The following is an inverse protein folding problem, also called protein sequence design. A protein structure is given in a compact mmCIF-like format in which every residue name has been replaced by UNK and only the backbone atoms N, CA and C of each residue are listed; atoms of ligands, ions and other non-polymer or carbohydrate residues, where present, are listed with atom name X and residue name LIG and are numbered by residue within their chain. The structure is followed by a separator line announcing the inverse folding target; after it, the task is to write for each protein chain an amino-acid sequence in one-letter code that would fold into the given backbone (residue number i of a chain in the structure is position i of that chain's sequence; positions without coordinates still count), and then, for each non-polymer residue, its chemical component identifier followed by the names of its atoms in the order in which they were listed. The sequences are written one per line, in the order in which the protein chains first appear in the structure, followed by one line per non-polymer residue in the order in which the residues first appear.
data_IF_945050673643
#
_entry.id   IF_945050673643
#
_cell.length_a   1.000
_cell.length_b   1.000
_cell.length_c   1.000
_cell.angle_alpha   90.00
_cell.angle_beta   90.00
_cell.angle_gamma   90.00
#
_symmetry.space_group_name_H-M   'P 1'
#
loop_
_entity.id
_entity.type
_entity.pdbx_description
1 polymer ?
#
# COMPACT_ATOMS: atom_id res chain seq x y z
N UNK A 1 -40.45 29.44 -16.20
CA UNK A 1 -39.61 28.56 -15.13
C UNK A 1 -38.70 28.04 -16.61
N UNK A 2 -37.52 28.13 -16.73
CA UNK A 2 -36.15 27.61 -17.17
C UNK A 2 -36.36 26.13 -17.69
N UNK A 3 -37.12 25.45 -18.70
CA UNK A 3 -36.69 24.14 -18.81
C UNK A 3 -35.12 23.92 -19.29
N UNK A 4 -33.96 24.65 -18.40
CA UNK A 4 -32.61 24.01 -18.91
C UNK A 4 -32.30 22.67 -18.82
N UNK A 5 -32.10 22.03 -19.76
CA UNK A 5 -31.76 20.79 -19.50
C UNK A 5 -30.86 19.95 -20.68
N UNK A 6 -29.34 19.37 -20.08
CA UNK A 6 -29.22 18.99 -18.68
C UNK A 6 -29.52 19.86 -17.38
N UNK A 7 -29.63 18.97 -16.55
CA UNK A 7 -29.57 19.75 -15.31
C UNK A 7 -28.14 19.33 -14.69
N UNK A 8 -27.13 20.02 -14.47
CA UNK A 8 -26.02 19.82 -13.69
C UNK A 8 -25.88 20.47 -11.96
N UNK A 9 -25.04 19.33 -11.33
CA UNK A 9 -25.42 20.08 -9.77
C UNK A 9 -23.95 19.71 -9.28
N UNK A 10 -23.19 20.26 -8.49
CA UNK A 10 -22.09 20.10 -7.48
C UNK A 10 -22.29 19.74 -5.96
N UNK A 11 -22.36 18.23 -5.32
CA UNK A 11 -22.79 17.81 -3.49
C UNK A 11 -21.20 17.75 -3.21
N UNK A 12 -20.99 18.43 -2.18
CA UNK A 12 -20.29 17.48 -1.44
C UNK A 12 -20.63 16.53 -0.50
N UNK A 13 -20.02 15.54 -0.31
CA UNK A 13 -20.66 14.44 0.82
C UNK A 13 -19.41 13.86 1.58
N UNK A 14 -18.75 14.36 2.71
CA UNK A 14 -18.02 13.70 3.81
C UNK A 14 -16.51 14.30 2.44
N UNK A 15 -15.82 13.16 2.16
CA UNK A 15 -14.64 13.56 1.71
C UNK A 15 -14.84 13.22 -0.37
N UNK A 16 -15.99 12.87 -0.52
CA UNK A 16 -16.52 13.25 -1.63
C UNK A 16 -16.60 14.14 -2.62
N UNK A 17 -16.45 14.74 -3.31
CA UNK A 17 -17.40 15.54 -4.63
C UNK A 17 -17.90 15.06 -5.78
N UNK A 18 -19.53 14.83 -5.67
CA UNK A 18 -20.09 14.16 -6.59
C UNK A 18 -20.49 15.69 -7.53
N UNK A 19 -20.40 15.40 -8.81
CA UNK A 19 -20.49 15.95 -10.09
C UNK A 19 -21.66 15.35 -10.29
N UNK A 20 -22.85 16.06 -10.46
CA UNK A 20 -24.12 14.99 -11.05
C UNK A 20 -24.79 16.23 -12.28
N UNK A 21 -25.30 15.14 -13.53
CA UNK A 21 -25.59 15.43 -14.44
C UNK A 21 -26.72 14.70 -14.44
N UNK A 22 -28.08 15.18 -14.67
CA UNK A 22 -29.55 14.85 -14.49
C UNK A 22 -30.20 15.19 -15.80
N UNK A 23 -30.32 13.70 -16.56
CA UNK A 23 -31.02 13.55 -17.70
C UNK A 23 -32.74 13.52 -17.58
N UNK A 24 -33.23 13.03 -18.51
CA UNK A 24 -34.85 13.21 -18.75
C UNK A 24 -35.05 11.76 -17.97
N UNK A 25 -34.68 10.58 -18.28
CA UNK A 25 -34.55 9.49 -17.44
C UNK A 25 -33.72 8.85 -16.73
N UNK A 26 -32.28 9.60 -16.80
CA UNK A 26 -30.99 8.93 -16.12
C UNK A 26 -30.04 9.91 -15.20
N UNK A 27 -29.73 9.56 -14.67
CA UNK A 27 -28.98 10.46 -13.45
C UNK A 27 -27.57 9.91 -13.58
N UNK A 28 -26.10 10.39 -14.35
CA UNK A 28 -24.72 10.32 -13.80
C UNK A 28 -24.30 11.05 -13.13
N UNK A 29 -23.58 10.04 -11.86
CA UNK A 29 -22.95 10.99 -10.94
C UNK A 29 -21.13 10.23 -11.44
N UNK A 30 -21.02 11.57 -11.25
CA UNK A 30 -18.79 11.12 -11.09
C UNK A 30 -18.66 11.60 -9.80
N UNK A 31 -17.47 10.81 -8.93
CA UNK A 31 -17.37 10.79 -7.49
C UNK A 31 -15.86 11.03 -7.55
N UNK A 32 -16.01 12.10 -6.96
CA UNK A 32 -14.11 11.54 -6.58
C UNK A 32 -13.88 11.78 -4.97
N UNK A 33 -13.19 10.78 -4.47
CA UNK A 33 -12.56 10.47 -3.21
C UNK A 33 -11.48 11.98 -3.59
N UNK A 34 -11.42 12.43 -2.55
CA UNK A 34 -10.28 13.47 -2.25
C UNK A 34 -9.46 12.62 -1.32
N UNK A 35 -9.04 12.19 -0.14
CA UNK A 35 -8.54 11.46 0.08
C UNK A 35 -7.28 10.74 -0.47
N UNK A 36 -8.02 9.87 -1.39
CA UNK A 36 -7.37 8.96 -2.19
C UNK A 36 -7.23 9.83 -3.41
N UNK A 37 -7.25 10.93 -4.12
CA UNK A 37 -6.94 11.32 -5.54
C UNK A 37 -5.75 12.07 -4.95
N UNK A 38 -4.53 11.78 -5.61
CA UNK A 38 -3.18 11.86 -5.28
C UNK A 38 -3.05 13.41 -6.16
N UNK A 39 -3.86 13.93 -6.99
CA UNK A 39 -3.34 15.09 -7.67
C UNK A 39 -2.30 15.20 -8.59
N UNK A 40 -2.20 13.59 -9.47
CA UNK A 40 -1.43 13.24 -10.14
C UNK A 40 -1.61 13.87 -11.66
N UNK A 41 -2.73 14.17 -11.60
CA UNK A 41 -2.90 14.96 -13.35
C UNK A 41 -3.38 13.80 -14.43
N UNK A 42 -3.15 12.62 -14.31
CA UNK A 42 -3.46 11.49 -15.35
C UNK A 42 -4.61 11.87 -16.07
N UNK A 43 -5.63 12.16 -15.28
CA UNK A 43 -7.34 12.38 -15.56
C UNK A 43 -7.44 13.07 -16.26
N UNK A 44 -6.71 14.61 -15.75
CA UNK A 44 -6.81 15.86 -16.42
C UNK A 44 -6.16 15.35 -18.64
N UNK A 45 -5.16 14.98 -18.20
CA UNK A 45 -4.18 14.56 -19.26
C UNK A 45 -5.09 13.53 -20.11
N UNK A 46 -6.18 12.81 -19.52
CA UNK A 46 -6.37 11.67 -20.36
C UNK A 46 -8.04 12.16 -20.70
N UNK A 47 -8.48 13.47 -20.32
CA UNK A 47 -10.10 13.79 -20.34
C UNK A 47 -9.99 14.00 -21.89
N UNK A 48 -11.53 13.79 -22.48
CA UNK A 48 -11.04 14.35 -24.50
C UNK A 48 -12.29 15.28 -24.43
N UNK A 49 -12.97 15.64 -23.37
CA UNK A 49 -13.74 16.81 -23.52
C UNK A 49 -12.45 18.30 -22.49
N UNK A 50 -11.06 17.76 -21.92
CA UNK A 50 -10.89 18.77 -21.58
C UNK A 50 -11.59 19.27 -20.18
N UNK A 51 -12.39 18.81 -19.65
CA UNK A 51 -13.32 18.94 -18.49
C UNK A 51 -12.59 19.25 -17.40
N UNK A 52 -10.99 18.59 -17.15
CA UNK A 52 -11.08 18.45 -15.67
C UNK A 52 -9.61 19.55 -15.20
N UNK A 53 -9.42 20.41 -14.57
CA UNK A 53 -8.32 20.99 -14.30
C UNK A 53 -7.53 20.85 -12.73
N UNK A 54 -6.69 20.54 -12.49
CA UNK A 54 -5.81 20.77 -11.68
C UNK A 54 -6.00 21.74 -10.25
N UNK A 55 -6.22 21.31 -9.12
CA UNK A 55 -6.03 22.14 -8.44
C UNK A 55 -4.77 22.53 -7.33
N UNK A 56 -4.62 23.20 -6.50
CA UNK A 56 -3.20 23.68 -5.33
C UNK A 56 -3.03 22.20 -4.64
N UNK A 57 -2.67 21.37 -5.58
CA UNK A 57 -1.91 19.84 -5.03
C UNK A 57 -1.46 19.79 -3.61
N UNK A 58 -0.37 20.54 -3.93
CA UNK A 58 0.44 21.03 -3.01
C UNK A 58 0.01 21.69 -1.47
N UNK A 59 -0.86 22.02 -1.91
CA UNK A 59 -1.75 22.45 -0.71
C UNK A 59 -2.43 21.71 -0.10
N UNK A 60 -3.44 21.32 -0.81
CA UNK A 60 -4.37 20.07 -0.13
C UNK A 60 -3.94 19.13 0.33
N UNK A 61 -2.65 18.31 -0.18
CA UNK A 61 -2.59 17.08 0.32
C UNK A 61 -1.07 17.65 1.67
N UNK A 62 -0.95 19.29 1.76
CA UNK A 62 -0.33 19.27 3.34
C UNK A 62 -1.52 20.15 4.11
N UNK A 63 -2.93 19.41 4.07
CA UNK A 63 -3.65 20.43 4.82
C UNK A 63 -3.89 21.65 4.75
N UNK A 64 -3.48 22.38 3.97
CA UNK A 64 -3.62 24.05 3.78
C UNK A 64 -4.43 24.63 3.57
N UNK A 65 -5.10 23.70 2.73
CA UNK A 65 -6.35 23.93 2.31
C UNK A 65 -7.30 22.95 2.36
N UNK A 66 -8.73 23.13 2.85
CA UNK A 66 -9.78 21.95 2.55
C UNK A 66 -9.66 21.08 1.28
N UNK A 67 -9.14 19.83 1.54
CA UNK A 67 -9.46 19.00 0.18
C UNK A 67 -10.73 18.79 -0.16
N UNK A 68 -12.04 19.12 0.13
CA UNK A 68 -13.43 19.29 -0.18
C UNK A 68 -13.76 20.03 -0.96
N UNK A 69 -13.00 21.37 -0.22
CA UNK A 69 -12.99 22.64 -1.06
C UNK A 69 -12.22 23.28 -1.95
N UNK A 70 -10.95 22.65 -2.06
CA UNK A 70 -10.18 23.00 -3.14
C UNK A 70 -9.57 21.87 -3.52
N UNK A 71 -10.34 20.63 -3.84
CA UNK A 71 -10.06 19.22 -4.39
C UNK A 71 -8.59 19.17 -5.40
N UNK A 72 -8.05 17.73 -5.45
CA UNK A 72 -6.55 18.23 -6.07
C UNK A 72 -7.06 18.51 -7.44
N UNK A 73 -7.78 17.77 -7.77
CA UNK A 73 -8.83 18.01 -9.29
C UNK A 73 -9.87 18.67 -9.30
N UNK A 74 -10.44 19.62 -10.41
CA UNK A 74 -11.61 20.17 -10.56
C UNK A 74 -12.23 19.74 -11.87
N UNK A 75 -13.64 19.49 -11.99
CA UNK A 75 -13.84 18.68 -13.07
C UNK A 75 -15.16 19.65 -13.28
N UNK A 76 -15.28 20.71 -14.38
CA UNK A 76 -16.24 21.25 -14.90
C UNK A 76 -17.66 20.14 -15.31
N UNK A 77 -18.62 20.08 -14.44
CA UNK A 77 -19.96 19.02 -14.55
C UNK A 77 -20.26 19.25 -16.05
N UNK A 78 -20.39 20.93 -16.46
CA UNK A 78 -21.59 20.75 -17.84
C UNK A 78 -20.39 20.74 -19.17
N UNK A 79 -19.34 20.62 -18.97
CA UNK A 79 -18.15 20.00 -20.01
C UNK A 79 -18.27 18.53 -20.11
N UNK A 80 -18.33 17.90 -18.55
CA UNK A 80 -17.88 16.33 -18.68
C UNK A 80 -19.23 15.68 -19.34
N UNK A 81 -19.24 14.93 -20.05
CA UNK A 81 -19.07 13.98 -20.97
C UNK A 81 -19.79 12.64 -20.29
N UNK A 82 -19.21 12.72 -19.00
CA UNK A 82 -19.46 11.59 -18.57
C UNK A 82 -18.98 9.66 -18.99
N UNK A 83 -18.25 10.13 -19.63
CA UNK A 83 -17.80 8.77 -20.21
C UNK A 83 -16.76 7.95 -19.36
N UNK A 84 -16.57 8.17 -18.00
CA UNK A 84 -16.04 7.41 -17.93
C UNK A 84 -13.84 6.90 -17.71
N UNK A 85 -13.51 7.59 -18.84
CA UNK A 85 -12.04 7.29 -19.33
C UNK A 85 -11.00 8.06 -18.17
N UNK A 86 -11.49 9.24 -17.26
CA UNK A 86 -10.57 9.43 -15.92
C UNK A 86 -10.99 8.46 -14.76
N UNK A 87 -11.73 7.50 -14.60
CA UNK A 87 -12.17 6.38 -13.98
C UNK A 87 -11.09 5.53 -14.32
N UNK A 88 -11.13 4.77 -15.28
CA UNK A 88 -10.35 4.03 -15.67
C UNK A 88 -8.33 4.48 -15.52
N UNK A 89 -8.22 5.10 -16.34
CA UNK A 89 -7.31 6.50 -16.19
C UNK A 89 -6.42 6.39 -14.96
N UNK A 90 -6.91 6.43 -13.80
CA UNK A 90 -6.73 6.71 -11.93
C UNK A 90 -6.11 5.23 -12.04
N UNK A 91 -4.64 5.69 -11.83
CA UNK A 91 -4.27 4.56 -10.88
C UNK A 91 -4.34 4.11 -9.49
N UNK A 92 -5.17 5.00 -9.01
CA UNK A 92 -5.50 4.85 -7.42
C UNK A 92 -6.69 4.97 -7.00
N UNK A 93 -7.42 4.83 -7.87
CA UNK A 93 -9.01 4.49 -7.90
C UNK A 93 -9.55 5.57 -6.98
N UNK A 94 -9.32 6.45 -7.57
CA UNK A 94 -9.75 7.71 -6.38
C UNK A 94 -11.39 8.42 -7.43
N UNK A 95 -11.50 7.96 -8.28
CA UNK A 95 -12.85 8.56 -9.33
C UNK A 95 -14.06 6.91 -9.47
N UNK A 96 -15.00 7.27 -9.13
CA UNK A 96 -15.90 6.48 -9.52
C UNK A 96 -16.86 6.70 -10.37
N UNK A 97 -17.56 6.38 -11.33
CA UNK A 97 -18.79 6.64 -11.78
C UNK A 97 -19.84 6.04 -11.72
N UNK A 98 -21.26 6.50 -11.47
CA UNK A 98 -22.35 5.69 -11.35
C UNK A 98 -23.37 6.11 -12.36
N UNK A 99 -24.08 5.03 -12.93
CA UNK A 99 -25.37 5.50 -13.58
C UNK A 99 -26.46 5.25 -12.79
N UNK A 100 -27.68 5.28 -12.66
CA UNK A 100 -28.81 5.50 -12.15
C UNK A 100 -28.28 4.96 -10.97
N UNK A 101 -27.09 5.49 -9.79
CA UNK A 101 -26.65 4.49 -8.46
C UNK A 101 -26.13 3.53 -8.38
N UNK A 102 -25.65 2.87 -9.73
CA UNK A 102 -25.00 1.47 -9.82
C UNK A 102 -23.65 2.03 -10.57
N UNK A 103 -22.41 1.64 -9.99
CA UNK A 103 -21.19 1.82 -10.97
C UNK A 103 -21.65 1.13 -12.33
N UNK A 104 -20.99 2.10 -12.97
CA UNK A 104 -21.26 1.65 -14.62
C UNK A 104 -20.04 2.33 -15.56
N UNK A 105 -19.72 1.73 -15.98
CA UNK A 105 -18.25 2.43 -16.83
C UNK A 105 -18.83 1.45 -18.37
N UNK A 106 -19.51 2.80 -19.27
CA UNK A 106 -19.99 2.86 -20.35
C UNK A 106 -18.75 2.36 -21.48
N UNK A 107 -17.68 2.77 -21.05
CA UNK A 107 -16.69 2.85 -22.14
C UNK A 107 -15.74 1.49 -22.38
N UNK A 108 -16.14 0.43 -21.10
CA UNK A 108 -15.34 -0.55 -20.64
C UNK A 108 -16.51 -1.77 -21.23
N UNK A 109 -17.81 -1.51 -20.86
CA UNK A 109 -19.11 -2.10 -21.35
C UNK A 109 -19.16 -2.09 -23.08
N UNK A 110 -18.70 -1.12 -23.67
CA UNK A 110 -18.56 -1.96 -25.28
C UNK A 110 -17.28 -1.71 -25.52
N UNK A 111 -16.55 -2.28 -24.74
CA UNK A 111 -15.27 -2.80 -25.59
C UNK A 111 -14.58 -1.85 -25.68
N UNK A 112 -14.34 -0.42 -25.82
CA UNK A 112 -13.81 0.93 -26.04
C UNK A 112 -12.64 1.17 -25.38
N UNK A 113 -12.08 0.83 -24.66
CA UNK A 113 -10.69 1.41 -24.01
C UNK A 113 -10.25 0.58 -23.33
N UNK A 114 -8.58 0.44 -23.51
CA UNK A 114 -7.65 -0.62 -22.82
C UNK A 114 -7.39 -0.46 -20.92
N UNK A 115 -7.30 -1.48 -20.53
CA UNK A 115 -6.74 -1.43 -18.68
C UNK A 115 -5.62 -1.27 -18.99
N UNK A 116 -4.84 -0.66 -17.32
CA UNK A 116 -3.57 -1.38 -16.97
C UNK A 116 -3.75 -2.43 -16.69
N UNK A 117 -2.48 -2.79 -17.19
CA UNK A 117 -1.68 -4.55 -16.85
C UNK A 117 -1.13 -4.42 -15.59
N UNK A 118 -1.71 -4.16 -14.66
CA UNK A 118 -1.29 -4.06 -13.40
C UNK A 118 -0.51 -5.47 -12.85
N UNK A 119 0.55 -6.17 -13.17
CA UNK A 119 1.47 -7.16 -12.57
C UNK A 119 1.95 -6.76 -11.23
N UNK A 120 1.36 -7.85 -10.47
CA UNK A 120 1.31 -8.21 -9.07
C UNK A 120 0.81 -9.17 -8.32
N UNK A 121 2.00 -9.79 -7.93
CA UNK A 121 1.97 -11.43 -7.76
C UNK A 121 2.87 -12.03 -6.86
N UNK A 122 2.41 -12.94 -5.96
CA UNK A 122 2.64 -13.17 -4.70
C UNK A 122 3.06 -14.43 -4.85
N UNK A 123 4.66 -15.20 -4.89
CA UNK A 123 4.35 -16.77 -4.85
C UNK A 123 4.38 -17.02 -3.37
N UNK A 124 3.18 -17.57 -2.92
CA UNK A 124 2.77 -18.31 -2.04
C UNK A 124 3.94 -19.50 -1.56
N UNK A 125 4.21 -20.05 -2.21
CA UNK A 125 5.56 -21.11 -2.00
C UNK A 125 6.53 -20.66 -1.42
N UNK A 126 6.96 -19.23 -2.08
CA UNK A 126 8.24 -18.77 -1.41
C UNK A 126 7.98 -17.59 -0.29
N UNK A 127 6.68 -17.44 -0.13
CA UNK A 127 6.44 -16.37 0.78
C UNK A 127 5.94 -16.90 2.33
N UNK A 128 7.10 -16.55 3.19
CA UNK A 128 7.08 -17.35 4.93
C UNK A 128 6.02 -16.22 5.48
N UNK A 129 5.44 -15.32 4.99
CA UNK A 129 4.15 -14.25 5.50
C UNK A 129 4.73 -13.82 6.64
N UNK A 130 6.07 -12.95 6.84
CA UNK A 130 6.65 -12.57 7.71
C UNK A 130 5.73 -10.77 7.31
N UNK A 131 5.85 -9.74 7.79
CA UNK A 131 5.94 -8.53 8.39
C UNK A 131 6.25 -7.23 7.27
N UNK A 132 7.11 -7.87 6.48
CA UNK A 132 7.80 -6.50 6.14
C UNK A 132 6.74 -5.82 4.81
N UNK A 133 6.36 -6.53 3.57
CA UNK A 133 5.32 -5.90 2.64
C UNK A 133 4.31 -4.98 2.88
N UNK A 134 3.80 -5.16 4.29
CA UNK A 134 2.55 -5.01 4.71
C UNK A 134 3.06 -3.80 5.50
N UNK A 135 4.18 -3.71 5.86
CA UNK A 135 4.70 -2.45 7.02
C UNK A 135 5.35 -0.85 6.09
N UNK A 136 5.64 -1.76 5.02
CA UNK A 136 6.41 -0.60 4.10
C UNK A 136 5.65 -0.48 3.08
N UNK A 137 4.09 -0.73 3.09
CA UNK A 137 3.60 -0.61 1.40
C UNK A 137 2.89 0.87 1.75
N UNK A 138 3.18 2.48 0.75
CA UNK A 138 2.71 3.39 0.71
C UNK A 138 0.97 3.30 0.83
N UNK A 139 0.66 2.29 0.21
CA UNK A 139 -1.03 2.51 -0.04
C UNK A 139 -1.86 1.25 0.48
N UNK A 140 -1.10 0.86 1.56
CA UNK A 140 -2.29 -0.24 2.74
C UNK A 140 -2.54 -1.28 1.71
N UNK A 141 -2.00 -2.01 0.43
CA UNK A 141 -2.36 -2.38 -0.71
C UNK A 141 -2.30 -3.94 -0.62
N UNK A 142 -1.43 -4.61 0.81
CA UNK A 142 -1.32 -5.89 1.25
C UNK A 142 -2.31 -6.10 2.27
N UNK A 143 -3.09 -7.32 1.71
CA UNK A 143 -3.70 -8.30 2.77
C UNK A 143 -2.88 -8.98 3.77
N UNK A 144 -2.77 -8.83 4.83
CA UNK A 144 -1.86 -9.97 5.85
C UNK A 144 -2.75 -10.92 6.50
N UNK A 145 -3.55 -11.40 6.00
CA UNK A 145 -4.19 -12.36 7.13
C UNK A 145 -3.52 -13.52 7.88
N UNK A 146 -3.20 -13.32 8.76
CA UNK A 146 -2.05 -14.51 9.30
C UNK A 146 -2.20 -13.86 10.94
N UNK A 147 -3.13 -15.44 11.70
CA UNK A 147 -3.41 -15.03 12.89
C UNK A 147 -2.32 -14.24 13.58
N UNK A 148 -2.68 -13.30 15.00
CA UNK A 148 -2.30 -13.53 16.08
C UNK A 148 -2.26 -14.45 16.55
N UNK A 149 -1.17 -14.38 17.70
CA UNK A 149 -0.29 -14.97 18.38
C UNK A 149 -0.19 -14.42 20.45
N UNK A 150 -0.11 -14.96 21.18
CA UNK A 150 0.06 -14.76 22.64
C UNK A 150 0.59 -13.85 22.92
N UNK A 151 0.15 -12.73 23.47
CA UNK A 151 1.06 -11.42 23.69
C UNK A 151 0.52 -9.67 22.64
N UNK A 152 -0.18 -10.93 21.36
CA UNK A 152 -0.27 -9.66 20.81
C UNK A 152 -1.81 -9.18 21.12
N UNK A 153 -2.70 -9.87 21.50
CA UNK A 153 -4.23 -9.71 21.80
C UNK A 153 -4.54 -10.77 22.45
N UNK A 154 -5.96 -10.54 23.70
CA UNK A 154 -6.34 -11.73 24.30
C UNK A 154 -6.93 -12.95 23.20
N UNK A 155 -7.35 -12.95 21.98
CA UNK A 155 -7.75 -14.33 21.32
C UNK A 155 -6.38 -14.44 20.36
N UNK A 156 -5.86 -14.44 20.98
CA UNK A 156 -3.88 -14.63 19.78
C UNK A 156 -3.98 -16.56 20.46
N UNK A 157 -3.59 -17.08 19.19
CA UNK A 157 -3.18 -18.52 19.18
C UNK A 157 -1.66 -19.18 20.19
N UNK A 158 -1.75 -19.57 20.38
CA UNK A 158 -0.60 -20.18 21.65
C UNK A 158 0.18 -20.11 20.56
N UNK A 159 1.53 -19.96 21.00
CA UNK A 159 2.85 -19.38 19.97
C UNK A 159 3.12 -21.07 19.39
N UNK A 160 3.44 -21.83 20.32
CA UNK A 160 3.46 -23.34 19.84
C UNK A 160 2.64 -23.76 18.42
N UNK A 161 1.84 -23.06 18.13
CA UNK A 161 0.99 -23.23 16.50
C UNK A 161 1.39 -22.29 15.77
N UNK A 162 2.49 -21.41 15.94
CA UNK A 162 2.84 -20.44 14.63
C UNK A 162 3.83 -21.22 13.79
N UNK A 163 4.27 -22.51 13.85
CA UNK A 163 5.16 -23.52 12.84
C UNK A 163 4.40 -24.79 13.19
N UNK A 164 4.46 -25.22 11.73
CA UNK A 164 4.25 -26.82 11.92
C UNK A 164 5.41 -27.36 12.10
N UNK A 165 5.31 -28.14 13.39
CA UNK A 165 6.34 -29.24 14.03
C UNK A 165 5.68 -30.16 15.20
N UNK A 166 6.27 -31.42 15.08
CA UNK A 166 5.63 -32.23 15.73
C UNK A 166 6.82 -32.45 17.04
N UNK A 167 6.48 -32.36 18.39
CA UNK A 167 6.99 -32.88 19.13
C UNK A 167 6.94 -33.99 19.97
N UNK A 168 8.24 -34.70 20.64
CA UNK A 168 8.18 -36.12 20.88
C UNK A 168 8.85 -35.62 22.43
N UNK A 169 7.67 -36.09 23.28
CA UNK A 169 7.89 -35.96 25.29
C UNK A 169 8.12 -37.55 25.53
N UNK A 170 9.29 -38.05 26.33
CA UNK A 170 9.30 -39.13 26.49
C UNK A 170 10.26 -39.40 28.54
N UNK A 171 9.42 -39.78 29.16
CA UNK A 171 9.29 -39.94 30.72
C UNK A 171 9.93 -41.32 30.97
N UNK A 172 11.45 -41.66 31.00
CA UNK A 172 11.77 -42.94 31.48
C UNK A 172 11.13 -43.26 32.92
N UNK A 173 10.68 -44.07 33.09
CA UNK A 173 9.43 -44.69 34.25
C UNK A 173 10.42 -45.59 34.80
N UNK A 174 11.96 -45.81 34.88
CA UNK A 174 12.76 -46.67 35.48
C UNK A 174 13.60 -45.11 36.51
N UNK A 175 13.54 -44.43 35.98
CA UNK A 175 14.24 -43.66 36.43
C UNK A 175 13.59 -42.15 37.78
N UNK A 176 12.48 -42.10 36.63
CA UNK A 176 11.68 -40.98 37.30
C UNK A 176 11.30 -41.15 38.54
N UNK A 177 11.36 -40.53 39.91
CA UNK A 177 10.86 -40.55 40.87
C UNK A 177 9.63 -39.59 41.61
N UNK A 178 8.74 -39.34 40.25
CA UNK A 178 7.55 -38.71 40.79
C UNK A 178 7.73 -37.25 41.65
N UNK A 179 9.04 -36.95 41.84
CA UNK A 179 8.74 -35.69 42.60
C UNK A 179 8.23 -34.11 41.95
N UNK A 180 7.51 -34.34 40.82
CA UNK A 180 6.92 -33.43 40.76
C UNK A 180 7.01 -31.90 39.99
N UNK A 181 8.89 -31.44 40.50
CA UNK A 181 9.45 -30.83 40.06
C UNK A 181 9.15 -29.75 38.52
N UNK A 182 8.79 -30.88 36.98
CA UNK A 182 8.63 -30.52 36.02
C UNK A 182 7.43 -30.08 35.79
N UNK A 183 5.92 -30.36 36.24
CA UNK A 183 5.11 -29.89 36.63
C UNK A 183 5.21 -28.52 37.41
N UNK A 184 5.45 -28.11 38.41
CA UNK A 184 5.77 -26.85 39.15
C UNK A 184 6.26 -25.73 38.00
N UNK A 185 6.93 -26.35 36.98
CA UNK A 185 7.85 -25.45 36.60
C UNK A 185 7.22 -25.03 34.78
N UNK A 186 6.87 -26.13 34.70
CA UNK A 186 6.04 -26.33 32.72
C UNK A 186 4.58 -26.72 33.01
N UNK A 187 4.07 -25.29 32.54
CA UNK A 187 2.33 -25.33 32.36
C UNK A 187 1.59 -26.79 31.88
N UNK A 188 2.74 -27.13 30.87
CA UNK A 188 2.39 -28.37 29.58
C UNK A 188 2.14 -30.08 30.62
N UNK A 189 2.91 -29.74 31.79
CA UNK A 189 3.33 -31.08 32.73
C UNK A 189 2.34 -30.84 33.80
N UNK A 190 1.80 -32.22 34.24
CA UNK A 190 0.66 -32.20 35.02
C UNK A 190 1.56 -33.93 35.95
N UNK A 191 1.97 -33.50 37.18
CA UNK A 191 2.51 -34.91 37.93
C UNK A 191 1.42 -35.46 38.61
N UNK A 192 0.53 -36.20 38.38
CA UNK A 192 -0.62 -37.25 39.35
C UNK A 192 -0.10 -38.04 40.10
N UNK A 193 0.28 -37.51 41.63
CA UNK A 193 0.99 -38.57 42.51
C UNK A 193 -0.24 -39.82 42.83
N UNK A 194 -0.01 -41.23 43.32
CA UNK A 194 -0.98 -41.96 43.78
C UNK A 194 -1.29 -41.61 45.41
N UNK A 195 -2.35 -42.13 45.85
CA UNK A 195 -2.81 -41.63 47.98
C UNK A 195 -1.66 -42.04 48.11
N UNK A 196 -1.07 -40.81 49.27
CA UNK A 196 0.29 -41.33 50.06
C UNK A 196 -0.61 -42.12 51.17
N UNK A 197 -0.05 -43.39 51.44
CA UNK A 197 -0.65 -44.10 52.20
C UNK A 197 0.55 -44.75 53.43
N UNK A 198 0.49 -45.14 54.49
CA UNK A 198 1.44 -45.13 55.36
C UNK A 198 1.59 -47.21 55.15
N UNK A 199 0.83 -47.96 54.23
CA UNK A 199 1.01 -49.18 54.05
C UNK A 199 1.76 -49.14 52.78
N UNK A 200 1.88 -48.12 52.05
CA UNK A 200 3.30 -48.55 50.42
C UNK A 200 4.29 -47.44 50.94
N UNK A 201 4.28 -46.25 51.90
CA UNK A 201 5.72 -45.52 52.53
C UNK A 201 6.43 -45.25 50.70
N UNK A 202 5.42 -45.38 49.80
CA UNK A 202 6.24 -44.48 48.45
C UNK A 202 5.78 -43.68 47.61
N UNK A 203 6.39 -42.87 47.05
CA UNK A 203 5.84 -42.20 46.11
C UNK A 203 5.62 -43.10 44.83
N UNK A 204 4.98 -42.60 44.19
CA UNK A 204 4.42 -43.30 42.61
C UNK A 204 3.43 -42.53 41.90
N UNK A 205 3.15 -42.34 41.17
CA UNK A 205 1.91 -41.48 40.05
C UNK A 205 2.48 -41.87 38.63
N UNK A 206 1.97 -40.41 37.46
CA UNK A 206 1.95 -40.21 36.71
C UNK A 206 2.24 -39.14 35.55
N UNK A 207 2.87 -39.16 34.90
CA UNK A 207 3.41 -37.39 34.38
C UNK A 207 2.65 -37.45 33.14
N UNK A 208 1.61 -36.69 33.43
CA UNK A 208 0.66 -36.33 31.90
C UNK A 208 1.25 -34.95 31.78
N UNK A 209 1.16 -35.15 30.34
CA UNK A 209 2.01 -34.08 29.18
C UNK A 209 0.69 -33.65 28.37
N UNK A 210 0.49 -32.04 27.78
CA UNK A 210 -0.18 -31.44 27.22
C UNK A 210 1.04 -31.15 26.12
N UNK A 211 0.53 -31.57 24.64
CA UNK A 211 1.47 -31.55 23.61
C UNK A 211 1.05 -29.68 23.04
N UNK A 212 -0.46 -29.18 23.25
CA UNK A 212 -0.65 -27.77 22.68
C UNK A 212 -0.03 -26.58 23.53
N UNK A 213 0.62 -27.18 25.11
CA UNK A 213 1.20 -26.01 25.83
C UNK A 213 2.40 -26.06 25.51
N UNK A 214 3.05 -27.22 25.20
CA UNK A 214 4.56 -27.44 25.44
C UNK A 214 5.32 -26.41 24.68
N UNK A 215 6.22 -25.49 24.94
CA UNK A 215 6.87 -24.81 23.72
C UNK A 215 8.01 -25.54 23.62
N UNK A 216 8.39 -26.62 23.89
CA UNK A 216 10.24 -27.65 23.84
C UNK A 216 10.78 -26.63 24.27
N UNK A 217 10.77 -26.12 25.42
CA UNK A 217 12.12 -25.20 26.03
C UNK A 217 12.97 -25.39 26.68
N UNK A 218 13.00 -26.78 27.01
CA UNK A 218 14.01 -28.08 27.62
C UNK A 218 14.26 -27.67 28.82
N UNK A 219 13.20 -26.52 29.80
CA UNK A 219 13.21 -26.54 31.26
C UNK A 219 13.42 -27.86 31.97
N UNK A 220 11.92 -28.65 31.84
CA UNK A 220 12.00 -29.68 32.48
C UNK A 220 12.59 -30.86 32.09
N UNK A 221 13.52 -30.74 31.56
CA UNK A 221 14.69 -31.72 31.28
C UNK A 221 15.72 -31.18 32.36
N UNK A 222 15.93 -30.19 32.07
CA UNK A 222 17.64 -29.31 32.96
C UNK A 222 17.24 -29.43 34.41
N UNK A 223 15.33 -29.29 34.69
CA UNK A 223 15.21 -29.44 36.23
C UNK A 223 15.01 -30.88 36.50
N UNK A 224 14.84 -31.81 35.68
CA UNK A 224 14.95 -33.06 35.97
C UNK A 224 15.85 -33.51 37.14
N UNK A 225 16.29 -34.05 38.38
CA UNK A 225 17.50 -34.48 39.14
C UNK A 225 17.78 -35.91 38.46
N UNK A 226 16.68 -36.89 37.96
CA UNK A 226 17.37 -37.89 37.99
C UNK A 226 17.19 -38.03 36.09
N UNK A 227 17.42 -37.65 35.69
CA UNK A 227 17.85 -36.91 34.00
C UNK A 227 16.49 -37.97 33.05
N UNK A 228 15.42 -38.02 33.70
CA UNK A 228 14.07 -38.52 33.22
C UNK A 228 13.40 -38.52 32.27
N UNK A 229 13.61 -37.44 31.85
CA UNK A 229 12.83 -36.64 30.73
C UNK A 229 13.54 -36.08 29.44
N UNK A 230 12.94 -36.52 28.31
CA UNK A 230 13.17 -36.10 26.64
C UNK A 230 12.63 -35.31 26.06
N UNK A 231 12.39 -34.17 25.45
CA UNK A 231 11.86 -33.61 24.66
C UNK A 231 12.89 -32.85 23.37
N UNK A 232 12.07 -33.27 22.06
CA UNK A 232 12.64 -33.27 21.09
C UNK A 232 11.37 -32.92 20.15
N UNK A 233 11.87 -31.90 19.24
CA UNK A 233 11.43 -31.08 18.30
C UNK A 233 11.57 -31.36 16.79
N UNK A 234 11.12 -31.52 15.85
CA UNK A 234 11.21 -32.03 14.73
C UNK A 234 10.06 -30.59 13.72
N UNK A 235 10.70 -29.89 12.98
CA UNK A 235 10.11 -29.18 12.38
C UNK A 235 9.73 -29.19 10.91
N UNK A 236 8.61 -29.41 10.41
CA UNK A 236 8.12 -29.38 9.62
C UNK A 236 8.13 -28.12 8.15
N UNK A 237 7.86 -27.12 8.84
CA UNK A 237 7.43 -25.99 8.17
C UNK A 237 7.77 -24.80 9.19
N UNK A 238 8.54 -23.89 8.36
CA UNK A 238 8.73 -22.35 9.22
C UNK A 238 7.61 -21.39 8.54
N UNK A 239 6.84 -21.92 7.75
CA UNK A 239 5.97 -21.07 7.17
C UNK A 239 4.57 -20.33 7.92
N UNK A 240 4.62 -19.41 8.52
CA UNK A 240 3.28 -19.27 9.45
C UNK A 240 2.22 -19.65 8.32
N UNK A 241 0.80 -19.76 8.98
CA UNK A 241 -0.47 -20.03 8.97
C UNK A 241 -0.80 -18.73 7.92
N UNK A 242 -1.97 -18.76 7.68
CA UNK A 242 -2.69 -17.39 7.29
C UNK A 242 -2.86 -17.22 5.27
N UNK A 243 -2.65 -15.97 4.99
CA UNK A 243 -2.37 -15.74 3.70
C UNK A 243 -2.02 -14.11 3.37
N UNK A 244 -1.27 -13.78 2.56
CA UNK A 244 -0.69 -12.59 1.87
C UNK A 244 -1.39 -12.79 0.42
N UNK A 245 -2.13 -11.38 0.48
CA UNK A 245 -2.51 -10.88 -1.01
C UNK A 245 -2.38 -9.83 -0.87
N UNK A 246 -2.44 -9.19 -2.35
CA UNK A 246 -2.09 -7.79 -3.08
C UNK A 246 -3.48 -7.33 -3.31
N UNK A 247 -3.99 -6.18 -2.84
CA UNK A 247 -5.33 -5.54 -3.20
C UNK A 247 -4.99 -4.43 -4.53
N UNK A 248 -5.35 -5.24 -5.38
CA UNK A 248 -5.29 -4.34 -7.01
C UNK A 248 -5.50 -3.09 -7.23
N UNK A 249 -6.85 -3.01 -6.82
CA UNK A 249 -7.44 -1.77 -6.75
C UNK A 249 -6.70 -0.51 -6.04
N UNK A 250 -5.92 -0.72 -4.85
CA UNK A 250 -5.13 -0.03 -3.68
C UNK A 250 -3.57 0.13 -4.69
N UNK A 251 -3.41 -0.89 -5.29
CA UNK A 251 -2.41 -1.32 -5.58
C UNK A 251 -1.12 -0.28 -6.29
N UNK A 252 -0.56 0.60 -6.32
CA UNK A 252 0.28 1.75 -7.45
C UNK A 252 1.12 1.18 -8.24
N UNK A 253 1.57 -0.07 -7.61
CA UNK A 253 3.06 -0.67 -8.71
C UNK A 253 3.83 -0.26 -8.02
N UNK A 254 4.10 0.16 -6.95
CA UNK A 254 5.51 1.14 -6.54
C UNK A 254 6.91 0.34 -6.12
N UNK A 255 6.54 -1.10 -6.18
CA UNK A 255 7.50 -2.52 -6.43
C UNK A 255 8.87 -2.06 -4.49
N UNK A 256 7.87 -1.45 -3.85
CA UNK A 256 8.10 -1.27 -2.33
C UNK A 256 8.36 -3.12 -2.03
N UNK A 257 7.30 -3.42 -2.04
CA UNK A 257 6.98 -4.77 -1.69
C UNK A 257 8.11 -6.00 -2.36
N UNK A 258 8.22 -6.04 -3.77
CA UNK A 258 9.04 -6.60 -4.40
C UNK A 258 10.47 -6.48 -3.71
N UNK A 259 10.84 -5.17 -4.34
CA UNK A 259 12.48 -4.88 -3.65
C UNK A 259 13.02 -4.95 -2.43
N UNK A 260 12.08 -5.70 -1.62
CA UNK A 260 12.19 -5.84 0.14
C UNK A 260 11.94 -7.01 0.70
N UNK A 261 11.11 -7.76 -0.09
CA UNK A 261 10.90 -9.07 0.44
C UNK A 261 12.15 -9.90 0.23
N UNK A 262 12.39 -10.74 1.59
CA UNK A 262 14.19 -11.05 1.53
C UNK A 262 13.79 -13.05 1.30
N UNK A 263 12.64 -13.02 0.36
CA UNK A 263 12.34 -14.19 -0.23
C UNK A 263 12.02 -14.39 -1.60
N UNK A 264 12.43 -13.13 -2.35
CA UNK A 264 12.39 -12.77 -3.39
C UNK A 264 10.89 -13.42 -4.23
N UNK A 265 10.06 -13.30 -3.05
CA UNK A 265 8.28 -14.42 -3.22
C UNK A 265 7.64 -13.22 -3.86
N UNK A 266 7.46 -11.24 -3.97
CA UNK A 266 6.60 -10.56 -5.04
C UNK A 266 7.16 -10.13 -5.96
N UNK A 267 6.36 -10.79 -7.32
CA UNK A 267 6.60 -9.92 -8.34
C UNK A 267 5.78 -8.66 -8.31
N UNK A 268 6.52 -7.70 -9.14
CA UNK A 268 5.93 -6.21 -9.56
C UNK A 268 6.47 -5.68 -10.49
N UNK A 269 5.07 -5.43 -11.60
CA UNK A 269 5.47 -4.53 -13.20
C UNK A 269 4.92 -3.07 -12.69
N UNK A 270 5.71 -2.01 -13.04
CA UNK A 270 5.13 -1.10 -13.09
C UNK A 270 4.10 -0.56 -14.61
N UNK A 271 2.81 0.20 -14.15
CA UNK A 271 1.90 0.89 -15.03
C UNK A 271 2.92 1.77 -15.66
N UNK A 272 3.90 2.26 -15.70
CA UNK A 272 4.62 3.09 -16.24
C UNK A 272 6.19 3.14 -15.71
N UNK A 273 6.62 3.35 -17.48
CA UNK A 273 7.85 2.99 -16.86
C UNK A 273 8.70 4.51 -17.41
N UNK A 274 9.77 5.40 -16.79
CA UNK A 274 9.79 6.91 -17.46
C UNK A 274 11.58 7.01 -16.73
N UNK A 275 11.64 8.60 -16.55
CA UNK A 275 13.05 9.01 -15.94
C UNK A 275 12.18 10.64 -15.73
N UNK A 276 12.87 10.46 -14.09
CA UNK A 276 12.51 11.59 -13.06
C UNK A 276 13.85 12.14 -12.91
N UNK A 277 13.53 13.69 -12.68
CA UNK A 277 15.09 14.37 -12.72
C UNK A 277 14.71 15.71 -11.40
N UNK A 278 15.31 15.45 -10.70
CA UNK A 278 15.31 16.74 -9.83
C UNK A 278 16.81 17.42 -9.70
N UNK A 279 16.02 18.73 -10.28
CA UNK A 279 17.14 20.01 -10.15
C UNK A 279 17.68 20.80 -8.55
N UNK A 280 18.08 19.82 -8.12
CA UNK A 280 18.47 19.95 -6.66
C UNK A 280 19.12 21.90 -6.45
N UNK A 281 20.08 22.06 -7.44
CA UNK A 281 20.04 23.47 -7.40
C UNK A 281 18.83 24.66 -7.96
N UNK A 282 17.99 24.40 -7.89
CA UNK A 282 16.79 24.81 -7.82
C UNK A 282 15.78 24.75 -6.79
N UNK A 283 15.57 23.69 -6.31
CA UNK A 283 15.37 22.99 -5.30
C UNK A 283 15.47 24.42 -3.68
N UNK A 284 14.07 24.80 -3.34
CA UNK A 284 14.60 26.10 -2.13
C UNK A 284 14.45 24.82 -0.56
N UNK A 285 15.39 25.25 0.05
CA UNK A 285 16.15 23.75 1.06
C UNK A 285 14.59 23.69 2.04
N UNK A 286 14.44 22.43 2.36
CA UNK A 286 13.28 22.22 3.23
C UNK A 286 11.89 22.36 3.10
N UNK A 287 11.44 22.39 1.61
CA UNK A 287 9.71 22.54 1.80
C UNK A 287 9.16 21.57 1.89
N UNK A 288 10.22 20.15 1.52
CA UNK A 288 8.95 18.88 1.70
C UNK A 288 8.08 18.64 0.82
N UNK A 289 7.32 19.25 0.19
CA UNK A 289 6.28 18.80 -0.42
C UNK A 289 6.39 17.87 -1.25
N UNK A 290 6.94 17.63 -2.30
CA UNK A 290 7.04 16.57 -3.29
C UNK A 290 7.31 15.50 -2.57
N UNK A 291 7.94 15.55 -1.39
CA UNK A 291 7.85 14.52 -0.30
C UNK A 291 6.48 13.86 0.21
N UNK A 292 6.28 14.82 1.14
CA UNK A 292 4.83 14.88 1.15
C UNK A 292 3.61 13.94 0.12
N UNK A 293 3.48 14.70 -0.19
CA UNK A 293 2.56 14.51 -1.52
C UNK A 293 3.25 12.85 -2.93
N UNK A 294 4.60 12.51 -2.34
CA UNK A 294 4.53 10.81 -3.25
C UNK A 294 3.64 9.72 -2.42
N UNK A 295 3.08 9.14 -3.53
CA UNK A 295 2.14 8.71 -2.83
C UNK A 295 2.72 6.64 -2.90
N UNK A 296 3.99 6.80 -3.21
CA UNK A 296 5.01 5.95 -3.30
C UNK A 296 5.66 6.05 -2.13
N UNK A 297 6.14 7.31 -1.53
CA UNK A 297 7.05 7.34 -0.50
C UNK A 297 8.79 7.33 -1.07
N UNK A 298 8.54 7.56 -2.56
CA UNK A 298 9.59 7.38 -3.22
C UNK A 298 10.83 8.48 -2.89
N UNK A 299 10.70 9.34 -2.92
CA UNK A 299 10.99 10.44 -2.77
C UNK A 299 11.59 10.97 -1.14
N UNK A 300 12.66 11.44 -0.81
CA UNK A 300 13.83 11.73 0.61
C UNK A 300 14.46 12.89 0.55
N UNK A 301 14.56 13.25 1.70
CA UNK A 301 15.60 14.55 1.72
C UNK A 301 16.98 13.91 2.40
N UNK A 302 18.23 14.27 1.67
CA UNK A 302 18.99 13.30 1.92
C UNK A 302 19.44 13.92 3.58
N UNK A 303 20.42 12.84 4.66
CA UNK A 303 20.82 13.38 5.70
C UNK A 303 21.58 14.17 5.71
N UNK A 304 22.03 15.79 5.54
CA UNK A 304 23.18 16.32 6.20
C UNK A 304 24.54 15.56 6.87
N UNK A 305 25.56 15.87 5.46
CA UNK A 305 26.93 15.20 6.26
C UNK A 305 27.26 16.09 7.56
N UNK A 306 28.02 15.64 8.65
CA UNK A 306 28.51 16.93 9.64
C UNK A 306 29.43 17.96 8.69
N UNK A 307 29.25 18.71 9.79
CA UNK A 307 30.49 19.52 9.60
C UNK A 307 31.91 19.76 8.80
N UNK A 308 32.42 18.69 9.63
CA UNK A 308 33.94 18.25 9.48
C UNK A 308 33.99 17.47 8.16
N UNK A 309 33.02 16.92 7.08
CA UNK A 309 32.99 16.48 6.23
C UNK A 309 33.02 17.37 5.04
N UNK A 310 32.20 18.25 5.37
CA UNK A 310 32.12 19.53 4.15
C UNK A 310 33.05 19.65 3.18
N UNK A 311 32.82 20.12 1.90
CA UNK A 311 34.23 20.91 1.59
C UNK A 311 34.08 22.44 1.59
N UNK A 312 34.31 23.06 0.96
CA UNK A 312 33.99 24.23 1.34
C UNK A 312 33.40 24.64 -0.24
N UNK A 313 32.15 25.05 -0.13
CA UNK A 313 31.28 25.09 -1.39
C UNK A 313 30.69 24.28 -2.03
N UNK A 314 30.65 22.80 -1.17
CA UNK A 314 30.01 21.76 -1.49
C UNK A 314 28.40 22.23 -1.28
N UNK A 315 27.39 22.13 -2.21
CA UNK A 315 26.33 21.88 -2.30
C UNK A 315 25.91 20.77 -1.92
N UNK A 316 24.70 20.03 -0.78
CA UNK A 316 24.46 19.03 -0.52
C UNK A 316 23.14 18.41 -1.33
N UNK A 317 22.68 17.78 -1.84
CA UNK A 317 21.59 17.21 -2.42
C UNK A 317 20.47 17.44 -1.48
N UNK A 318 19.83 18.73 -1.48
CA UNK A 318 18.87 18.87 -0.72
C UNK A 318 17.74 17.45 -0.94
N UNK A 319 17.75 17.37 -1.98
CA UNK A 319 16.27 16.39 -2.21
C UNK A 319 17.15 15.32 -3.47
N UNK A 320 16.50 13.94 -3.16
CA UNK A 320 16.82 12.84 -3.93
C UNK A 320 15.15 11.85 -4.00
N UNK A 321 15.33 11.26 -5.25
CA UNK A 321 14.20 10.41 -5.61
C UNK A 321 15.04 8.86 -5.92
N UNK A 322 14.47 7.79 -4.93
CA UNK A 322 14.58 6.66 -5.71
C UNK A 322 13.79 5.82 -6.69
N UNK A 323 14.50 6.10 -7.91
CA UNK A 323 13.08 5.60 -8.93
C UNK A 323 12.89 4.09 -9.27
N UNK A 324 13.79 2.84 -8.08
CA UNK A 324 13.00 1.93 -7.94
C UNK A 324 11.79 2.31 -7.31
N UNK A 325 11.43 2.87 -6.40
CA UNK A 325 9.89 2.80 -5.80
C UNK A 325 8.84 4.01 -6.47
N UNK A 326 9.40 4.27 -7.48
CA UNK A 326 8.73 5.78 -8.41
C UNK A 326 7.99 5.26 -9.34
N UNK A 327 6.35 5.35 -9.70
CA UNK A 327 5.36 4.72 -10.20
C UNK A 327 5.50 5.34 -11.43
N UNK A 328 6.46 6.84 -11.24
CA UNK A 328 5.87 8.22 -12.45
C UNK A 328 4.32 8.23 -12.46
N UNK A 329 3.86 8.75 -11.75
CA UNK A 329 2.72 9.45 -11.97
C UNK A 329 2.51 11.20 -11.67
N UNK A 330 3.72 11.11 -11.39
CA UNK A 330 3.70 13.05 -11.14
C UNK A 330 3.24 13.46 -10.41
N UNK A 331 2.44 13.21 -9.69
CA UNK A 331 1.91 14.34 -8.43
C UNK A 331 3.17 15.34 -7.64
N UNK A 332 3.94 14.86 -7.72
CA UNK A 332 5.51 15.49 -6.94
C UNK A 332 5.72 16.87 -7.71
N UNK A 333 5.52 16.29 -9.55
CA UNK A 333 5.64 17.70 -10.42
C UNK A 333 4.69 18.77 -10.44
N UNK A 334 3.22 18.56 -10.03
CA UNK A 334 1.95 19.16 -10.07
C UNK A 334 2.39 19.66 -8.87
N UNK A 335 2.43 19.41 -7.48
CA UNK A 335 2.63 20.16 -6.10
C UNK A 335 4.08 20.64 -6.07
N UNK A 336 5.21 21.03 -6.68
CA UNK A 336 6.10 21.44 -6.67
C UNK A 336 5.92 23.28 -7.02
N UNK A 337 5.76 24.11 -6.20
CA UNK A 337 5.82 25.70 -6.43
C UNK A 337 6.93 26.38 -7.62
N UNK A 338 8.24 25.96 -7.61
CA UNK A 338 9.20 25.78 -8.27
C UNK A 338 9.39 25.53 -9.91
N UNK A 339 9.67 26.53 -10.44
CA UNK A 339 10.27 26.29 -11.72
C UNK A 339 11.13 25.56 -12.71
N UNK A 340 10.73 24.30 -13.06
CA UNK A 340 11.89 23.70 -13.99
C UNK A 340 12.82 22.64 -13.18
N UNK A 341 12.12 22.12 -11.93
CA UNK A 341 12.97 21.50 -10.66
C UNK A 341 12.83 20.14 -10.64
N UNK A 342 11.21 19.58 -11.18
CA UNK A 342 10.99 18.53 -11.23
C UNK A 342 10.33 17.78 -12.79
N UNK A 343 11.88 17.52 -13.73
CA UNK A 343 11.32 17.17 -14.86
C UNK A 343 10.75 15.82 -14.59
N UNK A 344 9.66 15.24 -15.36
CA UNK A 344 8.87 14.01 -15.44
C UNK A 344 9.19 13.48 -16.86
N UNK A 345 9.41 12.38 -17.55
CA UNK A 345 9.45 11.66 -18.80
C UNK A 345 8.49 9.86 -18.84
N UNK A 346 7.76 9.93 -19.30
CA UNK A 346 7.11 8.71 -19.51
C UNK A 346 7.64 8.14 -20.71
N UNK A 347 8.03 6.81 -20.59
CA UNK A 347 8.92 6.02 -21.57
C UNK A 347 7.48 5.10 -22.53
N UNK A 348 6.75 4.52 -21.31
CA UNK A 348 5.97 3.22 -21.94
C UNK A 348 4.88 3.89 -20.85
N UNK A 349 3.59 3.18 -21.24
CA UNK A 349 2.29 2.54 -20.35
C UNK A 349 1.67 1.34 -20.78
N UNK A 350 1.94 0.32 -19.88
CA UNK A 350 1.56 -1.06 -19.42
C UNK A 350 -0.30 -1.23 -19.57
N UNK A 351 -0.66 -1.87 -20.53
CA UNK A 351 -1.98 -2.03 -20.95
C UNK A 351 -2.15 -3.05 -21.49
N UNK A 352 -3.42 -3.80 -21.05
CA UNK A 352 -4.01 -5.14 -21.53
C UNK A 352 -5.11 -4.40 -22.24
N UNK A 353 -5.39 -5.74 -23.89
CA UNK A 353 -6.68 -4.64 -24.34
C UNK A 353 -5.89 -3.79 -25.35
N UNK A 354 -7.40 -3.40 -26.23
CA UNK A 354 -6.66 -2.98 -27.81
C UNK A 354 -6.52 -1.53 -27.88
N UNK A 355 -5.42 -1.25 -28.21
CA UNK A 355 -5.16 0.56 -28.29
C UNK A 355 -5.72 1.02 -29.33
N UNK A 356 -7.25 1.65 -28.56
CA UNK A 356 -8.06 2.81 -29.76
C UNK A 356 -7.38 4.31 -30.06
N UNK A 357 -7.96 4.67 -31.28
CA UNK A 357 -7.41 5.87 -31.89
C UNK A 357 -8.07 7.01 -30.31
N UNK A 358 -8.55 7.25 -29.42
CA UNK A 358 -8.73 7.87 -28.55
C UNK A 358 -7.43 7.53 -26.92
N UNK A 359 -7.01 6.38 -26.74
CA UNK A 359 -6.22 5.65 -26.12
C UNK A 359 -4.88 6.39 -27.09
N UNK A 360 -4.69 5.99 -28.02
CA UNK A 360 -3.26 6.69 -28.66
C UNK A 360 -3.15 7.92 -28.32
N UNK A 361 -3.90 8.64 -28.49
CA UNK A 361 -4.02 10.21 -28.48
C UNK A 361 -3.82 10.83 -26.83
N UNK A 362 -4.30 10.17 -26.09
CA UNK A 362 -4.02 10.17 -24.73
C UNK A 362 -2.55 9.28 -24.20
N UNK A 363 -2.30 8.69 -24.70
CA UNK A 363 -0.81 7.74 -24.70
C UNK A 363 0.26 8.90 -25.34
N UNK A 364 -0.04 9.69 -26.15
CA UNK A 364 0.83 10.46 -26.83
C UNK A 364 1.01 11.87 -25.82
N UNK A 365 -0.04 12.14 -25.72
CA UNK A 365 -0.63 13.68 -24.13
C UNK A 365 0.67 13.06 -22.98
N UNK A 366 0.05 11.52 -22.31
CA UNK A 366 0.98 11.09 -20.98
C UNK A 366 2.65 10.94 -21.31
N UNK A 367 2.78 10.67 -22.54
CA UNK A 367 4.63 10.44 -22.45
C UNK A 367 5.00 11.56 -22.84
N UNK A 368 4.33 13.00 -23.05
CA UNK A 368 5.47 14.31 -23.54
C UNK A 368 5.91 14.51 -22.36
N UNK A 369 6.91 14.63 -22.24
CA UNK A 369 7.62 15.44 -20.58
C UNK A 369 6.98 16.94 -20.27
N UNK A 370 7.10 16.81 -18.95
CA UNK A 370 6.54 17.85 -18.07
C UNK A 370 7.34 18.26 -16.92
N UNK A 371 7.35 19.32 -16.25
CA UNK A 371 8.03 19.79 -15.41
C UNK A 371 7.15 20.53 -14.53
N UNK A 372 7.64 20.50 -13.05
CA UNK A 372 7.71 21.32 -12.25
C UNK A 372 7.16 23.11 -12.61
N UNK A 373 5.90 23.67 -12.85
CA UNK A 373 5.93 25.05 -12.60
C UNK A 373 4.28 24.57 -12.97
N UNK A 374 3.27 25.52 -12.23
CA UNK A 374 1.82 25.74 -12.52
C UNK A 374 1.62 26.77 -12.32
N UNK A 375 1.86 27.40 -13.59
CA UNK A 375 0.88 28.75 -14.12
C UNK A 375 -0.40 28.99 -13.48
N UNK A 376 -0.49 29.46 -12.73
CA UNK A 376 -2.10 29.99 -12.36
C UNK A 376 -2.62 30.77 -13.13
N UNK A 377 -4.12 29.76 -13.86
CA UNK A 377 -4.88 30.45 -14.96
C UNK A 377 -5.06 32.02 -14.80
N UNK A 378 -4.49 33.23 -15.46
CA UNK A 378 -4.98 34.51 -15.41
C UNK A 378 -6.42 34.86 -15.84
N UNK A 379 -7.54 33.85 -16.20
CA UNK A 379 -8.89 34.11 -16.35
C UNK A 379 -9.67 33.31 -15.39
N UNK A 380 -8.95 31.79 -14.51
CA UNK A 380 -9.24 31.56 -13.62
C UNK A 380 -8.71 30.82 -12.59
N UNK A 381 -8.76 31.80 -11.49
CA UNK A 381 -8.11 32.24 -10.51
C UNK A 381 -8.43 30.41 -9.37
N UNK A 382 -7.51 29.44 -9.25
CA UNK A 382 -7.86 28.79 -8.17
C UNK A 382 -7.37 27.34 -9.12
N UNK A 383 -7.46 27.61 -10.80
CA UNK A 383 -6.78 26.70 -11.23
C UNK A 383 -5.78 26.93 -11.85
N UNK A 384 -4.72 25.72 -12.12
CA UNK A 384 -3.50 25.80 -12.78
C UNK A 384 -3.06 25.07 -13.58
N UNK A 385 -2.15 25.19 -14.40
CA UNK A 385 -2.10 24.92 -15.86
C UNK A 385 -0.64 23.41 -15.90
N UNK A 386 -0.56 22.83 -16.73
CA UNK A 386 0.40 21.86 -16.72
C UNK A 386 1.60 22.81 -17.54
N UNK A 387 2.91 23.01 -17.29
CA UNK A 387 3.74 23.26 -18.36
C UNK A 387 4.56 21.92 -19.08
N UNK A 388 4.37 21.74 -19.88
CA UNK A 388 5.01 20.99 -21.19
C UNK A 388 5.99 21.53 -21.53
N UNK A 389 7.02 20.59 -22.19
CA UNK A 389 8.08 20.54 -22.67
C UNK A 389 7.84 20.91 -24.50
N UNK A 390 8.43 21.79 -24.92
CA UNK A 390 8.16 21.20 -25.94
C UNK A 390 9.44 20.65 -26.73
N UNK A 391 8.71 19.55 -27.03
CA UNK A 391 9.52 18.50 -28.36
C UNK A 391 10.70 19.30 -28.89
N UNK A 392 12.27 19.25 -28.07
CA UNK A 392 12.67 19.97 -29.57
C UNK A 392 13.25 19.12 -30.37
#
# INVERSE_FOLDING_TARGET
MSNLFPKFSRIRDGVNVVMEQKLLQQTNNLILNSETCTGCGICVEACPEEAISLGLVGAVRRGAVSPVDDAPISVDEKECSYCGVCVIMCPFNALTLEIDGEEKLPILENEGFPEYDKVTEIDDEKCVRCTICDEICPRDAINRDVPLFEGADDEGLGRQKAITAKTEFTVDDEKCNYCGICGAVCPAIEVKHKPFTPETGTVDGEVIWDEDLCDTCTVCVEACPEEAITVERTVESKKLPGEVSIISEECSTCTWCSKTCPEEAITVEKIFEGEITFHAEKCPSGCSTCVEVCPCNAIYLPTPKPAKDMKRRELEPVIAVNTDFCMFCGACVNACPGEDIIVLKRTSIRIKGKETDLFKKIKEKLLTPRTSQVREDAEKVGEVQLKALETA
#
